data_IF_000827973129
#
_entry.id   IF_000827973129
#
_cell.length_a   1.000
_cell.length_b   1.000
_cell.length_c   1.000
_cell.angle_alpha   90.00
_cell.angle_beta   90.00
_cell.angle_gamma   90.00
#
_symmetry.space_group_name_H-M   'P 1'
#
loop_
_entity.id
_entity.type
_entity.pdbx_description
1 polymer ?
#
# COMPACT_ATOMS: atom_id res chain seq x y z
N UNK A 1 -7.39 -22.57 8.56
CA UNK A 1 -5.66 -22.20 8.99
C UNK A 1 -5.43 -21.07 7.58
N UNK A 2 -5.60 -19.93 7.91
CA UNK A 2 -5.16 -18.78 7.03
C UNK A 2 -3.66 -18.33 6.69
N UNK A 3 -3.99 -18.76 5.10
CA UNK A 3 -3.09 -18.79 4.71
C UNK A 3 -1.82 -17.29 4.73
N UNK A 4 -0.50 -17.39 5.66
CA UNK A 4 -0.16 -16.33 5.65
C UNK A 4 0.76 -16.33 4.62
N UNK A 5 0.22 -14.64 3.79
CA UNK A 5 0.71 -14.77 2.41
C UNK A 5 2.53 -14.42 2.46
N UNK A 6 3.26 -14.99 1.54
CA UNK A 6 4.31 -15.35 1.76
C UNK A 6 4.91 -13.74 1.57
N UNK A 7 5.59 -13.91 2.37
CA UNK A 7 6.68 -12.83 2.61
C UNK A 7 7.97 -12.21 1.33
N UNK A 8 7.98 -11.22 0.45
CA UNK A 8 9.08 -11.15 -0.23
C UNK A 8 9.79 -10.20 0.13
N UNK A 9 10.75 -10.16 0.36
CA UNK A 9 11.59 -8.78 0.86
C UNK A 9 11.03 -7.72 -0.23
N UNK A 10 10.81 -6.64 -0.11
CA UNK A 10 9.95 -5.70 -1.10
C UNK A 10 11.22 -4.72 -1.11
N UNK A 11 11.14 -4.18 -2.34
CA UNK A 11 12.04 -2.43 -2.38
C UNK A 11 11.41 -1.31 -2.48
N UNK A 12 12.39 -0.57 -2.20
CA UNK A 12 11.86 1.13 -1.73
C UNK A 12 12.98 2.01 -2.44
N UNK A 13 12.35 2.84 -2.94
CA UNK A 13 13.49 4.44 -2.97
C UNK A 13 13.09 5.50 -2.16
N UNK A 14 13.97 6.33 -1.35
CA UNK A 14 13.89 7.43 -0.91
C UNK A 14 13.84 8.55 -2.07
N UNK A 15 13.14 9.43 -1.51
CA UNK A 15 13.03 10.57 -2.39
C UNK A 15 13.91 11.88 -1.46
N UNK A 16 14.60 12.05 -1.44
CA UNK A 16 16.09 13.49 -1.33
C UNK A 16 15.32 14.88 -1.85
N UNK A 17 14.73 15.85 -1.25
CA UNK A 17 13.99 16.89 -1.51
C UNK A 17 15.29 17.69 -2.35
N UNK A 18 15.48 18.00 -4.02
CA UNK A 18 16.25 19.23 -4.20
C UNK A 18 17.40 17.77 -5.46
N UNK A 19 17.45 16.45 -4.80
CA UNK A 19 18.21 15.40 -5.26
C UNK A 19 17.96 14.74 -6.12
N UNK A 20 16.53 14.04 -6.10
CA UNK A 20 15.22 13.39 -6.81
C UNK A 20 15.59 12.00 -6.30
N UNK A 21 15.17 11.09 -6.57
CA UNK A 21 15.08 9.47 -6.18
C UNK A 21 16.18 8.79 -5.82
N UNK A 22 16.46 8.26 -4.58
CA UNK A 22 17.96 7.06 -4.73
C UNK A 22 17.96 6.07 -5.60
N UNK A 23 18.25 5.19 -5.44
CA UNK A 23 18.71 4.09 -6.22
C UNK A 23 17.57 2.78 -5.27
N UNK A 24 17.14 2.02 -6.00
CA UNK A 24 16.58 1.00 -5.11
C UNK A 24 17.42 0.32 -4.31
N UNK A 25 16.97 -0.13 -2.97
CA UNK A 25 17.39 -1.28 -2.48
C UNK A 25 16.26 -1.69 -1.38
N UNK A 26 16.63 -2.94 -0.91
CA UNK A 26 15.61 -3.64 -0.10
C UNK A 26 15.21 -2.86 1.43
N UNK A 27 13.32 -2.61 1.61
CA UNK A 27 13.18 -1.97 2.92
C UNK A 27 13.79 -2.08 4.20
N UNK A 28 14.24 -3.19 4.13
CA UNK A 28 15.35 -4.07 5.61
C UNK A 28 16.47 -2.81 5.73
N UNK A 29 16.76 -1.95 4.01
CA UNK A 29 18.11 -0.99 3.96
C UNK A 29 17.89 0.19 5.34
N UNK A 30 16.71 0.31 5.32
CA UNK A 30 15.88 1.80 6.47
C UNK A 30 15.52 0.82 7.93
N UNK A 31 15.95 -0.19 8.25
CA UNK A 31 15.52 -0.29 9.37
C UNK A 31 16.36 0.95 10.52
N UNK A 32 17.27 1.12 10.32
CA UNK A 32 18.34 1.80 11.88
C UNK A 32 18.03 3.18 11.66
N UNK A 33 16.92 3.33 10.28
CA UNK A 33 16.12 5.08 10.27
C UNK A 33 15.62 5.21 11.48
N UNK A 34 15.53 6.94 12.04
CA UNK A 34 14.70 6.86 12.82
C UNK A 34 13.27 6.83 12.10
N UNK A 35 12.86 7.71 11.47
CA UNK A 35 11.89 7.67 11.22
C UNK A 35 11.57 7.47 9.82
N UNK A 36 10.79 7.22 9.10
CA UNK A 36 10.18 7.18 7.86
C UNK A 36 8.67 7.32 7.14
N UNK A 37 8.16 7.94 6.62
CA UNK A 37 6.53 7.31 5.67
C UNK A 37 7.01 6.74 4.33
N UNK A 38 6.23 5.53 4.34
CA UNK A 38 6.17 4.08 3.12
C UNK A 38 4.83 4.67 2.36
N UNK A 39 5.16 5.56 1.05
CA UNK A 39 4.48 5.65 0.16
C UNK A 39 3.96 5.08 -0.89
N UNK A 40 2.91 4.76 -1.52
CA UNK A 40 2.56 3.22 -2.16
C UNK A 40 0.97 3.52 -2.76
N UNK A 41 0.97 3.01 -4.24
CA UNK A 41 -0.64 3.11 -4.71
C UNK A 41 -1.13 2.07 -3.36
N UNK A 42 -2.51 2.39 -3.37
CA UNK A 42 -3.37 0.77 -2.61
C UNK A 42 -3.15 -0.18 -3.80
N UNK A 43 -3.39 -1.68 -3.05
CA UNK A 43 -2.47 -2.86 -2.96
C UNK A 43 -1.27 -3.31 -3.32
N UNK A 44 -0.35 -1.97 -3.35
CA UNK A 44 1.09 -2.42 -3.52
C UNK A 44 1.86 -3.23 -1.81
N UNK A 45 1.00 -3.31 -0.74
CA UNK A 45 1.35 -4.35 0.20
C UNK A 45 2.04 -3.76 1.48
N UNK A 46 1.97 -2.26 1.39
CA UNK A 46 2.52 -1.54 2.56
C UNK A 46 2.22 -2.13 3.82
N UNK A 47 0.82 -2.72 4.41
CA UNK A 47 0.73 -3.48 5.56
C UNK A 47 1.27 -4.71 5.97
N UNK A 48 1.19 -5.36 4.44
CA UNK A 48 2.06 -6.73 4.92
C UNK A 48 4.14 -6.36 5.05
N UNK A 49 4.23 -5.99 4.60
CA UNK A 49 5.75 -4.60 4.49
C UNK A 49 5.84 -4.52 5.76
N UNK A 50 4.95 -3.64 6.57
CA UNK A 50 4.81 -2.91 7.85
C UNK A 50 4.64 -3.90 8.75
N UNK A 51 3.93 -5.51 8.60
CA UNK A 51 3.97 -6.58 9.45
C UNK A 51 5.13 -7.00 9.75
N UNK A 52 5.81 -7.97 8.64
CA UNK A 52 7.04 -7.82 8.58
C UNK A 52 8.18 -7.31 9.10
N UNK A 53 8.32 -5.64 8.22
CA UNK A 53 9.24 -5.13 9.15
C UNK A 53 9.52 -5.35 10.57
N UNK A 54 7.99 -4.77 11.50
CA UNK A 54 7.56 -4.53 12.36
C UNK A 54 8.30 -6.43 13.53
N UNK A 55 8.25 -7.41 12.59
CA UNK A 55 8.81 -8.87 13.20
C UNK A 55 9.72 -8.49 13.46
N UNK A 56 10.23 -8.29 12.30
CA UNK A 56 12.08 -8.99 11.85
C UNK A 56 12.69 -7.60 12.91
N UNK A 57 12.37 -6.26 13.46
CA UNK A 57 13.12 -5.65 13.70
C UNK A 57 13.15 -5.22 15.27
N UNK A 58 12.00 -6.59 15.53
CA UNK A 58 11.52 -6.57 16.83
C UNK A 58 10.44 -4.96 17.09
N UNK A 59 9.92 -4.45 16.31
CA UNK A 59 8.84 -3.42 16.65
C UNK A 59 7.04 -3.76 16.41
N UNK A 60 7.02 -2.65 16.86
CA UNK A 60 5.08 -2.94 17.37
C UNK A 60 4.36 -2.59 16.32
N UNK A 61 4.15 -3.21 15.48
CA UNK A 61 2.85 -2.84 14.93
C UNK A 61 1.02 -2.80 15.04
N UNK A 62 0.50 -1.41 14.42
CA UNK A 62 -0.52 -0.68 14.57
C UNK A 62 -1.03 -0.38 13.62
N UNK A 63 -2.54 -0.23 13.36
CA UNK A 63 -3.33 1.07 12.41
C UNK A 63 -3.28 2.15 12.91
N UNK A 64 -3.24 3.40 12.25
CA UNK A 64 -3.11 4.59 12.49
C UNK A 64 -4.29 4.93 13.35
N UNK A 65 -5.84 4.53 12.80
CA UNK A 65 -7.20 4.00 13.40
C UNK A 65 -6.86 3.98 14.94
N UNK A 66 -5.97 2.45 15.14
CA UNK A 66 -5.87 1.77 16.97
C UNK A 66 -5.36 3.10 17.78
N UNK A 67 -3.90 3.75 16.63
CA UNK A 67 -2.95 4.53 17.31
C UNK A 67 -4.00 5.76 18.01
N UNK A 68 -4.78 6.62 17.02
CA UNK A 68 -5.46 7.84 17.28
C UNK A 68 -6.67 6.73 18.28
N UNK A 69 -7.15 6.09 18.36
CA UNK A 69 -8.37 5.70 19.20
C UNK A 69 -8.10 5.40 20.58
N UNK A 70 -6.64 4.37 20.59
CA UNK A 70 -6.58 3.49 22.09
C UNK A 70 -6.06 4.45 22.97
N UNK A 71 -5.39 5.54 22.28
CA UNK A 71 -4.40 6.55 22.89
C UNK A 71 -3.11 6.25 23.58
N UNK A 72 -1.70 6.77 23.83
CA UNK A 72 -1.09 6.38 24.32
C UNK A 72 -0.69 5.45 25.60
N UNK A 73 -0.25 4.47 25.48
CA UNK A 73 0.28 3.21 26.54
C UNK A 73 0.96 4.19 27.42
N UNK A 74 1.13 3.82 28.65
CA UNK A 74 1.86 4.11 29.74
C UNK A 74 3.26 4.36 29.34
N UNK A 75 3.53 3.46 28.75
CA UNK A 75 4.96 2.53 28.35
C UNK A 75 5.43 2.94 27.10
N UNK A 76 6.75 4.01 26.95
CA UNK A 76 7.26 3.93 25.36
C UNK A 76 7.77 2.38 24.71
N UNK A 77 7.48 2.41 23.86
CA UNK A 77 7.72 1.04 22.67
C UNK A 77 9.37 0.81 23.19
N UNK A 78 9.19 -0.52 22.83
CA UNK A 78 11.04 -1.40 23.24
C UNK A 78 11.72 -0.95 21.82
N UNK A 79 10.75 -1.40 20.72
CA UNK A 79 11.26 -1.11 19.17
C UNK A 79 10.48 -0.35 18.85
N UNK A 80 10.77 -0.17 17.15
CA UNK A 80 10.34 0.81 16.42
C UNK A 80 8.65 0.53 16.36
N UNK A 81 7.86 1.53 16.34
CA UNK A 81 6.52 2.11 16.29
C UNK A 81 6.30 1.70 14.14
N UNK A 82 5.74 0.66 13.83
CA UNK A 82 5.29 0.60 12.31
C UNK A 82 3.74 0.68 12.89
N UNK A 83 3.11 2.50 11.88
CA UNK A 83 1.75 2.86 12.34
C UNK A 83 1.20 2.48 10.79
N UNK A 84 -0.51 2.06 10.46
CA UNK A 84 -0.07 1.33 9.04
C UNK A 84 -1.66 2.20 8.45
N UNK A 85 -1.86 2.75 7.68
CA UNK A 85 -3.18 3.80 6.71
C UNK A 85 -3.41 4.90 7.69
N UNK A 86 -2.12 5.68 6.97
CA UNK A 86 -2.31 7.55 7.36
C UNK A 86 -3.97 7.26 6.82
N UNK A 87 -4.08 7.32 5.41
CA UNK A 87 -4.88 7.46 4.37
C UNK A 87 -6.56 7.21 4.80
N UNK A 88 -6.19 5.95 5.38
CA UNK A 88 -7.75 5.33 6.11
C UNK A 88 -8.40 6.28 6.77
N UNK A 89 -7.19 6.81 7.69
CA UNK A 89 -8.01 7.82 8.97
C UNK A 89 -8.09 9.08 8.50
N UNK A 90 -7.51 9.51 7.29
CA UNK A 90 -7.90 10.92 6.43
C UNK A 90 -9.22 10.52 5.76
N UNK A 91 -9.56 9.83 5.20
CA UNK A 91 -10.59 9.10 4.00
C UNK A 91 -12.16 9.53 5.20
N UNK A 92 -12.10 9.00 6.68
CA UNK A 92 -13.05 9.51 7.48
C UNK A 92 -13.30 10.66 8.06
N UNK A 93 -12.33 11.48 7.70
CA UNK A 93 -12.17 12.83 8.56
C UNK A 93 -12.45 13.50 7.99
N UNK A 94 -13.44 14.97 8.50
CA UNK A 94 -13.58 15.98 7.86
C UNK A 94 -12.63 16.81 7.59
N UNK A 95 -11.76 16.72 7.86
CA UNK A 95 -9.70 17.42 8.14
C UNK A 95 -8.86 16.30 7.52
N UNK A 96 -8.40 16.88 6.65
CA UNK A 96 -7.10 16.08 6.22
C UNK A 96 -5.46 16.11 6.79
N UNK A 97 -5.84 16.97 7.91
CA UNK A 97 -4.65 17.28 8.13
C UNK A 97 -4.87 16.74 9.89
N UNK A 98 -5.86 16.92 10.50
CA UNK A 98 -6.18 16.69 12.00
C UNK A 98 -5.97 15.01 12.55
N UNK A 99 -5.97 13.93 11.40
CA UNK A 99 -5.21 12.78 11.70
C UNK A 99 -4.08 12.67 12.02
N UNK A 100 -3.22 13.61 10.95
CA UNK A 100 -1.68 13.40 11.74
C UNK A 100 -1.22 14.32 12.79
N UNK A 101 -1.98 15.50 13.17
CA UNK A 101 -1.87 15.82 14.63
C UNK A 101 -2.20 14.71 15.41
N UNK A 102 -3.20 14.48 15.68
CA UNK A 102 -3.46 12.97 16.76
C UNK A 102 -1.89 12.07 16.61
N UNK A 103 -1.52 11.17 15.48
CA UNK A 103 -0.80 10.60 15.82
C UNK A 103 0.64 11.95 15.78
N UNK A 104 0.61 12.85 15.44
CA UNK A 104 2.05 13.44 16.35
C UNK A 104 2.03 13.71 17.92
N UNK A 105 0.90 14.15 18.13
CA UNK A 105 0.80 13.96 19.98
C UNK A 105 0.71 12.78 20.48
N UNK A 106 0.20 11.74 19.89
CA UNK A 106 0.52 11.03 20.58
C UNK A 106 2.60 10.06 20.77
N UNK A 107 2.84 10.47 19.86
CA UNK A 107 4.38 10.11 19.59
C UNK A 107 4.64 10.85 20.52
N UNK A 108 4.43 12.12 20.27
CA UNK A 108 5.01 13.41 21.73
C UNK A 108 4.94 12.45 23.02
N UNK A 109 3.72 12.20 23.03
CA UNK A 109 3.74 11.47 24.73
C UNK A 109 4.25 10.33 24.90
N UNK A 110 4.61 9.43 23.84
CA UNK A 110 5.67 8.33 24.01
C UNK A 110 6.94 8.89 24.02
N UNK A 111 7.32 10.04 24.28
CA UNK A 111 8.74 10.32 24.66
C UNK A 111 9.69 10.40 22.80
N UNK A 112 8.82 10.58 21.86
CA UNK A 112 9.27 10.79 20.34
C UNK A 112 10.41 9.20 20.11
N UNK A 113 9.57 8.26 19.92
CA UNK A 113 10.13 6.84 19.56
C UNK A 113 10.34 7.17 18.42
N UNK A 114 11.42 5.95 17.50
CA UNK A 114 11.18 5.72 16.47
C UNK A 114 10.32 4.96 15.80
N UNK A 115 9.82 5.68 14.89
CA UNK A 115 8.60 5.35 14.09
C UNK A 115 8.36 4.91 12.44
N UNK A 116 7.74 4.96 11.83
CA UNK A 116 7.11 4.29 10.46
C UNK A 116 5.98 4.35 10.33
N UNK A 117 5.41 5.14 9.24
CA UNK A 117 4.11 5.49 8.77
C UNK A 117 3.50 4.85 7.36
N UNK A 118 2.77 4.34 7.21
CA UNK A 118 2.41 4.08 5.80
C UNK A 118 1.36 4.86 5.11
N UNK A 119 1.33 5.47 4.03
CA UNK A 119 0.30 6.11 3.51
C UNK A 119 -0.05 6.07 1.81
N UNK A 120 -0.59 6.70 1.34
CA UNK A 120 -1.02 6.25 -0.75
C UNK A 120 -0.12 7.66 -0.82
N UNK A 121 0.43 7.42 -2.00
CA UNK A 121 0.74 8.20 -2.37
C UNK A 121 0.09 9.60 -2.76
N UNK A 122 -1.13 9.45 -3.62
CA UNK A 122 -2.44 10.36 -3.40
C UNK A 122 -2.59 10.54 -2.30
N UNK A 123 -2.60 10.48 -0.93
CA UNK A 123 -2.86 11.21 0.04
C UNK A 123 -2.07 11.68 0.82
N UNK A 124 -0.85 11.90 0.66
CA UNK A 124 0.28 12.44 1.11
C UNK A 124 0.10 13.94 0.72
N UNK A 125 0.54 14.66 1.85
CA UNK A 125 0.61 16.34 1.73
C UNK A 125 1.89 16.59 1.15
N UNK A 126 2.93 16.05 0.99
CA UNK A 126 4.30 16.23 0.97
C UNK A 126 5.12 16.88 1.60
N UNK A 127 5.59 18.29 1.36
CA UNK A 127 6.39 19.22 2.48
C UNK A 127 5.62 19.52 3.85
N UNK A 128 4.38 19.71 3.57
CA UNK A 128 3.34 19.92 4.96
C UNK A 128 3.75 18.81 6.51
N UNK A 129 3.13 17.24 5.22
CA UNK A 129 3.34 16.60 6.52
C UNK A 129 4.33 15.60 6.79
N UNK A 130 5.92 15.90 5.95
CA UNK A 130 7.23 15.60 6.11
C UNK A 130 7.43 16.47 7.51
N UNK A 131 7.53 18.20 7.24
CA UNK A 131 7.74 18.88 8.76
C UNK A 131 7.29 18.82 9.56
N UNK A 132 5.77 18.36 9.40
CA UNK A 132 4.88 17.67 10.48
C UNK A 132 5.39 16.81 11.18
N UNK A 133 6.57 15.80 10.73
CA UNK A 133 6.47 14.42 11.34
C UNK A 133 8.04 14.81 11.73
N UNK A 134 9.01 15.20 11.47
CA UNK A 134 10.05 15.91 11.31
C UNK A 134 10.36 16.44 12.95
N UNK A 135 8.73 16.91 13.14
CA UNK A 135 9.23 17.48 14.50
C UNK A 135 8.79 16.98 15.77
N UNK A 136 8.39 15.41 15.91
CA UNK A 136 8.59 14.73 16.37
C UNK A 136 9.31 13.41 16.09
N UNK A 137 9.75 13.07 15.09
CA UNK A 137 11.29 12.20 15.09
C UNK A 137 12.21 12.63 16.20
N UNK A 138 12.91 11.44 16.24
CA UNK A 138 13.62 11.84 17.40
C UNK A 138 15.03 12.44 17.45
N UNK A 139 15.87 12.21 15.86
CA UNK A 139 16.54 12.80 15.77
C UNK A 139 15.87 14.54 14.73
N UNK A 140 14.47 14.75 14.61
CA UNK A 140 14.01 15.27 13.65
C UNK A 140 14.47 14.53 11.91
N UNK A 141 15.10 13.90 11.46
CA UNK A 141 15.25 13.42 10.36
C UNK A 141 13.97 12.36 10.03
N UNK A 142 14.02 12.68 8.56
CA UNK A 142 12.42 11.68 8.03
C UNK A 142 12.61 11.21 6.95
N UNK A 143 12.72 9.89 6.73
CA UNK A 143 12.73 9.41 5.02
C UNK A 143 11.82 9.65 4.49
N UNK A 144 11.30 9.90 3.16
CA UNK A 144 10.49 9.78 2.34
C UNK A 144 10.38 8.56 1.35
N UNK A 145 9.96 7.59 1.90
CA UNK A 145 10.17 6.14 1.19
C UNK A 145 9.20 6.13 0.39
N UNK A 146 9.37 5.39 -1.16
CA UNK A 146 8.22 4.71 -2.38
C UNK A 146 8.68 3.22 -2.44
N UNK A 147 7.57 2.36 -2.33
CA UNK A 147 7.34 1.50 -2.42
C UNK A 147 7.76 1.01 -3.79
N UNK A 148 8.52 0.42 -4.33
CA UNK A 148 8.83 -0.19 -5.96
C UNK A 148 7.77 -1.61 -6.37
N UNK A 149 6.84 -1.22 -7.23
CA UNK A 149 5.98 -2.16 -8.07
C UNK A 149 6.97 -3.65 -7.99
N UNK A 150 6.86 -4.82 -8.08
CA UNK A 150 7.27 -6.11 -7.75
C UNK A 150 8.05 -6.21 -9.26
N UNK A 151 9.07 -6.67 -9.33
CA UNK A 151 9.89 -7.20 -10.01
C UNK A 151 9.88 -8.52 -10.74
N UNK A 152 10.54 -9.06 -11.52
CA UNK A 152 10.48 -10.09 -12.06
C UNK A 152 10.56 -11.29 -10.91
N UNK A 153 11.43 -11.02 -10.24
CA UNK A 153 12.37 -12.04 -9.31
C UNK A 153 11.46 -12.40 -7.83
N UNK A 154 10.88 -11.32 -7.75
CA UNK A 154 9.91 -10.88 -6.54
C UNK A 154 8.34 -11.55 -7.01
N UNK A 155 8.05 -11.54 -7.87
CA UNK A 155 6.58 -11.74 -8.90
C UNK A 155 6.79 -13.68 -8.61
N UNK A 156 7.94 -14.17 -9.44
CA UNK A 156 8.03 -15.16 -9.15
C UNK A 156 7.95 -15.68 -7.73
N UNK A 157 8.95 -15.14 -7.04
CA UNK A 157 8.66 -15.74 -5.50
C UNK A 157 8.02 -15.97 -4.99
N UNK A 158 7.32 -15.09 -4.64
CA UNK A 158 5.62 -15.15 -4.41
C UNK A 158 4.83 -16.30 -5.07
N UNK A 159 4.78 -16.29 -6.02
CA UNK A 159 4.35 -17.26 -6.94
C UNK A 159 4.51 -18.91 -7.02
N UNK A 160 6.01 -19.08 -6.20
CA UNK A 160 6.71 -20.29 -6.30
C UNK A 160 5.92 -20.76 -4.49
N UNK A 161 5.99 -19.63 -3.67
CA UNK A 161 5.88 -20.10 -2.66
C UNK A 161 4.24 -20.27 -1.84
N UNK A 162 3.66 -19.70 -2.81
CA UNK A 162 1.93 -19.55 -3.32
C UNK A 162 1.78 -20.95 -3.52
N UNK A 163 1.19 -22.08 -3.02
CA UNK A 163 1.08 -23.59 -3.55
C UNK A 163 -0.20 -23.55 -4.18
N UNK A 164 -1.19 -22.67 -4.64
CA UNK A 164 -2.27 -22.67 -5.25
C UNK A 164 -2.05 -21.45 -6.34
N UNK A 165 -1.32 -20.78 -7.01
CA UNK A 165 -1.02 -19.52 -7.32
C UNK A 165 -0.26 -19.89 -8.77
N UNK A 166 -0.14 -21.29 -9.43
CA UNK A 166 0.05 -21.62 -10.49
C UNK A 166 0.88 -23.02 -10.60
N UNK A 167 0.56 -24.06 -10.93
CA UNK A 167 1.43 -25.30 -11.04
C UNK A 167 2.97 -24.87 -11.51
N UNK A 168 2.96 -24.24 -12.47
CA UNK A 168 4.65 -23.11 -12.30
C UNK A 168 4.46 -21.82 -12.72
N UNK A 169 5.46 -21.37 -11.60
CA UNK A 169 5.43 -19.53 -11.75
C UNK A 169 6.05 -19.48 -12.71
N UNK A 170 6.65 -19.86 -13.80
CA UNK A 170 7.58 -19.33 -14.44
C UNK A 170 6.58 -19.00 -16.14
N UNK A 171 6.28 -20.08 -16.02
CA UNK A 171 4.83 -20.11 -17.13
C UNK A 171 3.97 -19.10 -16.90
N UNK A 172 3.43 -18.81 -15.52
CA UNK A 172 2.39 -17.96 -14.98
C UNK A 172 3.09 -16.16 -15.82
N UNK A 173 4.59 -16.59 -15.47
CA UNK A 173 5.02 -15.02 -15.72
C UNK A 173 5.16 -14.90 -17.07
N UNK A 174 5.32 -16.15 -17.91
CA UNK A 174 5.45 -16.38 -19.62
C UNK A 174 4.45 -15.42 -19.92
N UNK A 175 2.89 -16.24 -19.77
CA UNK A 175 1.75 -15.92 -20.35
C UNK A 175 1.41 -14.91 -20.14
N UNK A 176 1.43 -13.94 -18.57
CA UNK A 176 1.30 -12.99 -18.51
C UNK A 176 1.79 -11.86 -19.74
N UNK A 177 3.55 -12.14 -20.01
CA UNK A 177 3.91 -11.60 -20.61
C UNK A 177 3.66 -10.99 -21.99
N UNK A 178 2.86 -12.76 -22.44
CA UNK A 178 2.75 -12.48 -24.11
C UNK A 178 0.99 -12.30 -23.82
N UNK A 179 0.14 -11.77 -22.81
CA UNK A 179 -0.84 -11.43 -22.89
C UNK A 179 -1.09 -9.46 -22.71
N UNK A 180 0.30 -9.10 -22.30
CA UNK A 180 0.65 -7.98 -22.23
C UNK A 180 -0.01 -7.06 -20.58
N UNK A 181 -0.05 -8.09 -20.39
CA UNK A 181 -0.38 -7.72 -18.49
C UNK A 181 0.71 -7.84 -17.55
N UNK A 182 1.69 -7.93 -17.59
CA UNK A 182 2.68 -7.82 -16.53
C UNK A 182 2.78 -7.04 -16.16
N UNK A 183 2.96 -5.22 -16.60
CA UNK A 183 2.48 -4.21 -15.65
C UNK A 183 1.64 -4.31 -14.53
N UNK A 184 0.70 -4.81 -14.64
CA UNK A 184 -0.44 -5.31 -13.40
C UNK A 184 0.08 -6.26 -12.03
N UNK A 185 1.04 -7.01 -12.73
CA UNK A 185 1.43 -7.79 -11.79
C UNK A 185 2.73 -7.18 -10.99
N UNK A 186 3.21 -6.57 -11.07
CA UNK A 186 3.52 -4.78 -10.46
C UNK A 186 2.95 -4.63 -8.69
N UNK A 187 1.83 -4.75 -8.96
CA UNK A 187 0.83 -4.73 -7.58
C UNK A 187 0.34 -6.19 -7.31
N UNK A 188 0.56 -6.26 -5.98
CA UNK A 188 0.75 -7.92 -5.06
C UNK A 188 -0.93 -8.09 -5.32
N UNK A 189 -2.00 -6.80 -5.01
CA UNK A 189 -3.27 -7.64 -5.02
C UNK A 189 -3.73 -7.82 -6.53
N UNK A 190 -3.46 -6.93 -7.32
CA UNK A 190 -3.60 -7.78 -8.77
C UNK A 190 -3.37 -8.98 -9.49
N UNK A 191 -2.09 -9.20 -8.81
CA UNK A 191 -1.29 -10.42 -9.28
C UNK A 191 -2.11 -11.54 -7.92
N UNK A 192 -2.27 -11.24 -6.77
CA UNK A 192 -3.50 -12.22 -6.22
C UNK A 192 -4.68 -12.37 -7.34
N UNK A 193 -5.72 -11.40 -7.74
CA UNK A 193 -6.40 -11.98 -8.24
C UNK A 193 -6.04 -12.68 -10.05
N UNK A 194 -4.98 -12.15 -10.11
CA UNK A 194 -4.97 -12.59 -11.74
C UNK A 194 -4.86 -14.61 -11.26
N UNK A 195 -4.09 -14.73 -10.72
CA UNK A 195 -3.73 -16.29 -9.52
C UNK A 195 -4.79 -16.69 -9.50
N UNK A 196 -5.82 -15.83 -8.61
CA UNK A 196 -7.34 -16.85 -8.54
C UNK A 196 -7.84 -16.90 -9.63
N UNK A 197 -7.77 -15.66 -10.81
CA UNK A 197 -8.54 -15.82 -12.15
C UNK A 197 -8.16 -16.95 -12.70
N UNK A 198 -7.56 -17.13 -12.83
CA UNK A 198 -6.63 -18.59 -13.62
C UNK A 198 -6.40 -19.51 -13.15
N UNK A 199 -6.77 -20.12 -11.98
CA UNK A 199 -6.64 -20.68 -11.29
C UNK A 199 -8.04 -21.51 -11.21
N UNK A 200 -9.24 -20.45 -11.28
CA UNK A 200 -10.46 -21.33 -11.46
C UNK A 200 -11.14 -21.72 -12.84
N UNK A 201 -10.23 -21.69 -14.08
CA UNK A 201 -10.50 -22.28 -15.13
C UNK A 201 -9.38 -22.00 -15.85
N UNK A 202 -8.95 -22.87 -16.23
CA UNK A 202 -7.84 -23.34 -17.18
C UNK A 202 -7.40 -22.17 -18.22
N UNK A 203 -7.77 -21.63 -18.13
CA UNK A 203 -7.76 -20.34 -19.40
C UNK A 203 -7.34 -19.25 -18.85
N UNK A 204 -6.03 -18.33 -19.84
CA UNK A 204 -6.17 -16.89 -19.57
C UNK A 204 -7.30 -16.07 -20.42
N UNK A 205 -7.58 -14.93 -19.79
CA UNK A 205 -8.56 -14.28 -20.50
C UNK A 205 -8.11 -14.15 -22.18
N UNK A 206 -8.88 -13.81 -23.00
CA UNK A 206 -8.66 -13.85 -24.64
C UNK A 206 -7.84 -12.63 -24.45
N UNK A 207 -7.47 -11.66 -23.76
CA UNK A 207 -6.62 -10.09 -24.34
C UNK A 207 -6.86 -9.72 -23.06
N UNK A 208 -5.54 -8.57 -23.68
CA UNK A 208 -5.98 -7.57 -22.63
C UNK A 208 -6.97 -6.64 -21.71
N UNK A 209 -8.06 -6.55 -22.37
CA UNK A 209 -9.36 -6.05 -22.64
C UNK A 209 -9.86 -7.04 -21.30
N UNK A 210 -10.04 -8.15 -21.31
CA UNK A 210 -10.74 -9.21 -20.55
C UNK A 210 -9.79 -9.30 -19.09
N UNK A 211 -8.44 -9.10 -19.02
CA UNK A 211 -7.72 -9.18 -17.90
C UNK A 211 -8.13 -7.73 -16.78
N UNK A 212 -7.87 -6.50 -17.84
CA UNK A 212 -8.66 -5.22 -17.23
C UNK A 212 -9.65 -5.49 -16.81
N UNK A 213 -10.80 -5.48 -17.41
CA UNK A 213 -12.06 -6.38 -16.95
C UNK A 213 -12.55 -6.68 -15.40
N UNK A 214 -11.72 -7.97 -15.63
CA UNK A 214 -11.45 -9.26 -14.64
C UNK A 214 -11.24 -7.93 -13.23
N UNK A 215 -10.03 -7.37 -13.69
CA UNK A 215 -9.13 -6.47 -12.72
C UNK A 215 -9.91 -5.57 -11.59
N UNK A 216 -10.42 -4.91 -12.50
CA UNK A 216 -11.53 -3.32 -12.13
C UNK A 216 -12.77 -4.25 -11.43
N UNK A 217 -13.66 -5.57 -11.97
CA UNK A 217 -14.75 -5.67 -11.35
C UNK A 217 -14.30 -6.14 -9.73
N UNK A 218 -12.99 -6.81 -9.59
CA UNK A 218 -12.05 -7.38 -8.39
C UNK A 218 -12.13 -5.98 -7.29
N UNK A 219 -11.60 -4.85 -8.11
CA UNK A 219 -10.90 -3.87 -7.13
C UNK A 219 -12.43 -2.79 -7.08
N UNK A 220 -13.39 -2.85 -7.50
CA UNK A 220 -14.63 -1.91 -7.15
C UNK A 220 -15.19 -2.83 -6.08
N UNK A 221 -15.09 -3.41 -5.60
CA UNK A 221 -15.51 -4.80 -4.46
C UNK A 221 -14.36 -4.40 -3.25
N UNK A 222 -15.30 -3.64 -2.18
CA UNK A 222 -14.55 -3.36 -1.29
C UNK A 222 -14.36 -4.95 -0.21
N UNK A 223 -13.43 -4.45 0.28
CA UNK A 223 -12.73 -6.05 0.63
C UNK A 223 -12.57 -6.05 2.48
N UNK A 224 -12.81 -5.03 2.96
CA UNK A 224 -12.53 -4.28 4.34
C UNK A 224 -14.16 -4.19 4.70
N UNK A 225 -14.01 -5.75 5.78
CA UNK A 225 -15.70 -5.35 6.53
C UNK A 225 -15.85 -4.46 7.50
N UNK A 226 -14.84 -3.68 7.82
CA UNK A 226 -15.32 -2.72 8.87
C UNK A 226 -15.80 -1.47 7.80
N UNK A 227 -15.51 -1.07 6.32
CA UNK A 227 -15.32 0.16 5.35
C UNK A 227 -17.06 -0.70 5.02
N UNK A 228 -17.28 -1.94 4.77
CA UNK A 228 -18.62 -2.20 4.43
C UNK A 228 -19.98 -1.81 5.46
N UNK A 229 -19.46 -2.28 6.70
CA UNK A 229 -20.03 -1.63 7.87
C UNK A 229 -20.95 0.11 7.83
N UNK A 230 -19.36 0.54 7.67
CA UNK A 230 -19.64 2.22 8.02
C UNK A 230 -20.08 2.92 6.43
N UNK A 231 -20.02 2.06 5.23
CA UNK A 231 -20.92 2.32 4.66
C UNK A 231 -22.39 2.40 4.30
N UNK A 232 -23.15 2.82 4.92
CA UNK A 232 -24.79 2.50 5.03
C UNK A 232 -25.07 2.69 3.70
N UNK A 233 -24.65 3.27 2.56
CA UNK A 233 -24.89 3.53 1.07
C UNK A 233 -23.74 3.63 0.13
N UNK A 234 -23.61 2.31 0.29
CA UNK A 234 -22.31 2.24 -0.70
C UNK A 234 -22.68 1.88 -2.00
N UNK A 235 -22.45 2.64 -2.92
CA UNK A 235 -23.01 2.26 -4.67
C UNK A 235 -22.28 0.83 -4.91
N UNK A 236 -23.23 -0.01 -5.91
CA UNK A 236 -23.19 -1.32 -6.27
C UNK A 236 -22.10 -1.39 -7.02
N UNK A 237 -20.91 -2.08 -7.11
CA UNK A 237 -20.06 -2.29 -7.89
C UNK A 237 -20.22 -2.06 -9.75
N UNK A 238 -21.30 -2.55 -9.92
CA UNK A 238 -21.63 -1.80 -11.46
C UNK A 238 -21.68 -0.62 -11.51
N UNK A 239 -22.40 0.23 -10.35
CA UNK A 239 -22.67 1.69 -10.66
C UNK A 239 -20.99 2.40 -10.44
N UNK A 240 -19.95 1.87 -9.45
CA UNK A 240 -19.07 2.22 -9.11
C UNK A 240 -17.90 1.91 -10.53
N UNK A 241 -18.08 1.03 -11.06
CA UNK A 241 -17.29 0.56 -12.53
C UNK A 241 -18.38 1.46 -13.91
N UNK A 242 -18.71 1.91 -13.70
CA UNK A 242 -20.00 2.64 -15.15
C UNK A 242 -19.22 4.21 -14.53
N UNK A 243 -19.67 4.80 -13.15
CA UNK A 243 -18.68 6.23 -13.04
C UNK A 243 -17.31 6.06 -13.66
N UNK A 244 -16.30 5.36 -12.90
CA UNK A 244 -15.17 4.93 -13.22
C UNK A 244 -14.63 4.98 -14.58
N UNK A 245 -15.61 4.29 -15.23
CA UNK A 245 -15.58 4.18 -16.70
C UNK A 245 -15.91 5.69 -17.34
N UNK A 246 -16.69 5.99 -17.14
CA UNK A 246 -16.67 7.91 -17.58
C UNK A 246 -15.96 8.74 -16.89
N UNK A 247 -15.50 8.41 -16.44
CA UNK A 247 -14.09 9.28 -15.71
C UNK A 247 -13.08 8.81 -16.31
N UNK A 248 -12.68 7.73 -16.70
CA UNK A 248 -11.58 7.12 -17.56
C UNK A 248 -11.48 7.91 -18.67
N UNK A 249 -13.41 7.65 -19.72
CA UNK A 249 -13.13 8.55 -20.76
C UNK A 249 -12.70 9.48 -21.05
N UNK A 250 -13.01 10.36 -19.93
CA UNK A 250 -12.99 11.92 -19.75
C UNK A 250 -11.79 12.30 -19.90
N UNK A 251 -11.06 11.37 -19.06
CA UNK A 251 -9.68 11.40 -19.03
C UNK A 251 -9.05 11.47 -20.48
N UNK A 252 -9.38 10.63 -21.06
CA UNK A 252 -8.60 9.75 -22.04
C UNK A 252 -9.03 11.01 -23.62
N UNK A 253 -10.20 11.76 -23.46
CA UNK A 253 -11.31 12.34 -24.55
C UNK A 253 -10.53 13.68 -24.26
N UNK A 254 -10.55 14.70 -22.82
CA UNK A 254 -10.00 15.84 -22.79
C UNK A 254 -8.51 16.00 -23.03
N UNK A 255 -7.33 15.00 -22.74
CA UNK A 255 -6.04 15.18 -22.77
C UNK A 255 -5.66 15.99 -21.26
N UNK A 256 -6.13 15.69 -20.36
CA UNK A 256 -5.89 16.00 -19.11
C UNK A 256 -5.36 14.45 -18.54
N UNK A 257 -4.34 14.92 -17.45
CA UNK A 257 -3.57 14.23 -16.91
C UNK A 257 -4.45 13.73 -15.37
N UNK A 258 -5.39 14.24 -14.86
CA UNK A 258 -5.91 13.90 -13.53
C UNK A 258 -7.34 14.80 -13.05
N UNK A 259 -8.59 14.30 -12.43
CA UNK A 259 -9.32 15.09 -11.80
C UNK A 259 -8.98 15.47 -10.24
N UNK A 260 -9.32 16.70 -9.98
CA UNK A 260 -9.02 17.35 -9.01
C UNK A 260 -10.86 17.93 -8.42
N UNK A 261 -10.82 17.36 -7.23
CA UNK A 261 -12.08 17.02 -5.96
C UNK A 261 -12.13 17.99 -4.95
#
# INVERSE_FOLDING_TARGET
>A
MTDRGVFVSRRAKERIEGKGATEPRPLSAWRAADAYVLLAEPGAGKTRAFQTEAEASGGEYITARNFIALGPTSRPPEGPLFIDGLDEVRAGSPSRREPLEEIRKQLNVLGRPRFRISCREADWLGAVDRDALRAVAPSGELSELHLLPLDDEEILAILSRNRSAAANAAEFLSQAKQHGVRALLGNPLLLNLMVEAVGSGDQWPNGRADVYRLACERLAAEYNDEHRTESKVAPSTEVLLDDAGLLSALLLLSGTEGFAV
#
